data_IF_342673440799
#
_entry.id   IF_342673440799
#
_cell.length_a   1.000
_cell.length_b   1.000
_cell.length_c   1.000
_cell.angle_alpha   90.00
_cell.angle_beta   90.00
_cell.angle_gamma   90.00
#
_symmetry.space_group_name_H-M   'P 1'
#
loop_
_entity.id
_entity.type
_entity.pdbx_description
1 polymer ?
#
# COMPACT_ATOMS: atom_id res chain seq x y z
N UNK A 1 -5.04 27.59 5.86
CA UNK A 1 -5.09 25.98 5.93
C UNK A 1 -4.94 25.54 4.58
N UNK A 2 -3.54 24.53 4.57
CA UNK A 2 -2.83 23.50 3.60
C UNK A 2 -4.14 22.61 2.85
N UNK A 3 -4.20 22.80 1.45
CA UNK A 3 -5.31 22.11 0.74
C UNK A 3 -4.91 20.95 0.51
N UNK A 4 -6.39 20.27 0.61
CA UNK A 4 -5.90 18.61 0.34
C UNK A 4 -6.19 18.21 -0.89
N UNK A 5 -4.58 17.21 -1.40
CA UNK A 5 -4.35 16.50 -2.46
C UNK A 5 -4.85 15.44 -2.70
N UNK A 6 -5.34 14.75 -4.15
CA UNK A 6 -5.85 13.27 -4.30
C UNK A 6 -5.06 13.30 -5.52
N UNK A 7 -4.89 12.13 -6.07
CA UNK A 7 -4.69 11.05 -7.00
C UNK A 7 -5.55 10.41 -7.30
N UNK A 8 -6.04 10.13 -8.76
CA UNK A 8 -6.88 9.12 -9.64
C UNK A 8 -6.45 9.02 -10.59
N UNK A 9 -6.47 8.11 -11.61
CA UNK A 9 -6.38 8.17 -12.89
C UNK A 9 -7.18 6.75 -13.32
N UNK A 10 -7.99 7.05 -14.06
CA UNK A 10 -8.93 5.98 -15.16
C UNK A 10 -8.17 5.50 -16.07
N UNK A 11 -6.94 5.17 -16.20
CA UNK A 11 -5.47 4.23 -16.71
C UNK A 11 -5.18 2.88 -15.82
N UNK A 12 -5.64 3.37 -14.91
CA UNK A 12 -5.53 2.31 -13.87
C UNK A 12 -6.89 1.31 -13.22
N UNK A 13 -7.97 1.83 -14.40
CA UNK A 13 -8.91 0.35 -14.71
C UNK A 13 -8.15 -0.39 -15.40
N UNK A 14 -7.49 -0.08 -16.32
CA UNK A 14 -7.05 -1.18 -17.27
C UNK A 14 -6.09 -2.56 -16.95
N UNK A 15 -6.08 -2.39 -15.22
CA UNK A 15 -5.74 -3.56 -14.47
C UNK A 15 -6.72 -4.58 -14.28
N UNK A 16 -7.09 -5.37 -15.48
CA UNK A 16 -8.20 -6.24 -15.09
C UNK A 16 -7.96 -7.18 -15.19
N UNK A 17 -7.95 -8.84 -14.13
CA UNK A 17 -8.09 -10.38 -14.44
C UNK A 17 -8.54 -10.44 -15.95
N UNK A 18 -7.81 -11.73 -16.78
CA UNK A 18 -8.26 -11.78 -17.81
C UNK A 18 -8.99 -12.87 -17.96
N UNK A 19 -8.60 -13.82 -17.03
CA UNK A 19 -9.03 -15.25 -16.97
C UNK A 19 -9.94 -15.45 -15.62
N UNK A 20 -10.47 -14.51 -14.83
CA UNK A 20 -10.89 -14.88 -13.43
C UNK A 20 -11.91 -13.68 -13.38
N UNK A 21 -13.24 -13.77 -13.52
CA UNK A 21 -14.29 -13.08 -13.39
C UNK A 21 -14.65 -12.68 -12.18
N UNK A 22 -14.27 -13.85 -11.31
CA UNK A 22 -14.59 -13.75 -9.62
C UNK A 22 -13.30 -13.07 -8.68
N UNK A 23 -12.66 -12.50 -9.40
CA UNK A 23 -11.19 -12.11 -8.91
C UNK A 23 -11.95 -10.64 -7.55
N UNK A 24 -11.68 -10.90 -6.63
CA UNK A 24 -11.63 -10.01 -5.64
C UNK A 24 -11.05 -8.43 -5.89
N UNK A 25 -9.71 -8.66 -6.26
CA UNK A 25 -9.12 -7.19 -6.99
C UNK A 25 -9.48 -7.35 -8.29
N UNK A 26 -10.09 -6.21 -8.47
CA UNK A 26 -10.84 -5.53 -9.44
C UNK A 26 -10.90 -4.04 -10.01
N UNK A 27 -11.17 -3.38 -11.31
CA UNK A 27 -11.91 -2.13 -11.73
C UNK A 27 -12.41 -1.27 -10.46
N UNK A 28 -13.74 -1.90 -10.28
CA UNK A 28 -15.17 -1.39 -9.68
C UNK A 28 -14.57 -0.69 -7.95
N UNK A 29 -13.54 -1.31 -7.75
CA UNK A 29 -13.00 -1.14 -6.39
C UNK A 29 -12.10 0.34 -6.03
N UNK A 30 -11.42 1.03 -7.07
CA UNK A 30 -11.09 1.95 -6.95
C UNK A 30 -11.79 3.18 -7.96
N UNK A 31 -13.15 2.48 -8.85
CA UNK A 31 -13.84 3.36 -9.56
C UNK A 31 -15.31 3.53 -8.01
N UNK A 32 -15.24 2.92 -7.73
CA UNK A 32 -16.34 2.71 -6.54
C UNK A 32 -16.07 3.89 -5.50
N UNK A 33 -14.81 4.18 -5.32
CA UNK A 33 -14.24 4.95 -4.41
C UNK A 33 -13.93 6.32 -4.97
N UNK A 34 -13.75 7.02 -5.78
CA UNK A 34 -13.73 7.86 -6.85
C UNK A 34 -15.09 8.41 -6.75
N UNK A 35 -15.72 7.35 -7.18
CA UNK A 35 -17.37 8.31 -7.68
C UNK A 35 -18.17 8.40 -6.14
N UNK A 36 -17.79 7.77 -5.11
CA UNK A 36 -18.52 7.94 -3.99
C UNK A 36 -17.65 9.35 -3.12
N UNK A 37 -16.52 9.70 -3.48
CA UNK A 37 -15.98 10.96 -2.78
C UNK A 37 -16.53 12.30 -3.87
N UNK A 38 -16.78 11.67 -4.96
CA UNK A 38 -17.36 12.94 -5.96
C UNK A 38 -18.53 13.37 -5.43
N UNK A 39 -19.50 12.40 -5.52
CA UNK A 39 -21.22 12.45 -4.89
C UNK A 39 -21.44 13.08 -3.96
N UNK A 40 -20.23 12.40 -2.89
CA UNK A 40 -20.14 13.51 -1.79
C UNK A 40 -19.73 15.39 -0.98
N UNK A 41 -18.93 14.93 -2.03
CA UNK A 41 -18.61 16.30 -2.65
C UNK A 41 -17.02 16.83 -1.76
N UNK A 42 -16.84 15.11 -1.11
CA UNK A 42 -15.21 15.32 -1.06
C UNK A 42 -14.56 16.21 -1.63
N UNK A 43 -14.50 16.01 -2.78
CA UNK A 43 -13.59 16.63 -3.38
C UNK A 43 -13.58 18.14 -4.47
N UNK A 44 -14.37 19.14 -4.00
CA UNK A 44 -14.82 20.04 -4.53
C UNK A 44 -13.77 21.02 -4.26
N UNK A 45 -12.92 20.98 -3.75
CA UNK A 45 -11.83 22.14 -2.81
C UNK A 45 -9.92 21.15 -3.05
N UNK A 46 -10.91 19.48 -3.57
CA UNK A 46 -9.49 19.17 -3.61
C UNK A 46 -8.93 19.20 -5.11
N UNK A 47 -7.13 19.40 -4.44
CA UNK A 47 -6.33 19.12 -5.75
C UNK A 47 -5.87 18.33 -6.58
N UNK A 48 -6.53 18.30 -7.37
CA UNK A 48 -6.04 16.45 -8.02
C UNK A 48 -4.50 16.53 -8.92
N UNK A 49 -4.36 15.84 -8.85
CA UNK A 49 -2.43 15.99 -9.06
C UNK A 49 -2.73 14.97 -10.76
N UNK A 50 -1.79 15.27 -10.77
CA UNK A 50 -1.40 14.84 -12.57
C UNK A 50 -0.66 13.53 -11.93
N UNK A 51 -1.19 12.20 -12.60
CA UNK A 51 -0.53 11.26 -12.46
C UNK A 51 0.62 10.82 -13.70
N UNK A 52 1.80 10.08 -13.67
CA UNK A 52 3.12 9.75 -14.13
C UNK A 52 3.33 8.12 -14.13
N UNK A 53 3.83 7.83 -14.96
CA UNK A 53 4.82 6.34 -14.75
C UNK A 53 5.69 6.48 -13.93
N UNK A 54 5.94 6.01 -12.65
CA UNK A 54 7.37 5.68 -12.05
C UNK A 54 8.12 5.24 -13.00
N UNK A 55 9.14 6.15 -12.71
CA UNK A 55 10.69 6.22 -13.91
C UNK A 55 11.25 4.71 -13.18
N UNK A 56 12.03 3.74 -14.20
CA UNK A 56 12.79 3.12 -13.96
C UNK A 56 13.79 3.00 -12.57
N UNK A 57 14.62 4.28 -12.33
CA UNK A 57 15.23 4.90 -11.42
C UNK A 57 14.52 4.91 -9.88
N UNK A 58 13.38 5.12 -9.75
CA UNK A 58 12.15 5.21 -8.83
C UNK A 58 11.85 3.98 -8.45
N UNK A 59 11.46 2.99 -9.25
CA UNK A 59 11.70 1.85 -9.31
C UNK A 59 13.03 0.48 -8.58
N UNK A 60 13.70 1.11 -9.33
CA UNK A 60 15.07 0.59 -8.72
C UNK A 60 15.21 0.93 -7.24
N UNK A 61 14.94 1.71 -6.28
CA UNK A 61 14.70 1.94 -4.94
C UNK A 61 14.05 0.95 -4.31
N UNK A 62 13.41 -0.24 -5.40
CA UNK A 62 12.81 -1.37 -4.25
C UNK A 62 13.05 -2.06 -5.08
N UNK A 63 12.73 -2.39 -6.21
CA UNK A 63 12.69 -3.55 -6.89
C UNK A 63 14.30 -3.90 -7.53
N UNK A 64 14.77 -5.04 -7.73
CA UNK A 64 16.26 -5.23 -8.65
C UNK A 64 15.88 -5.01 -10.20
N UNK A 65 16.57 -4.75 -10.57
CA UNK A 65 16.35 -4.37 -12.34
C UNK A 65 15.95 -5.66 -13.61
N UNK A 66 16.04 -6.61 -13.02
CA UNK A 66 15.84 -7.80 -13.46
C UNK A 66 14.47 -7.95 -13.49
N UNK A 67 13.28 -7.92 -12.37
CA UNK A 67 12.31 -8.16 -12.28
C UNK A 67 11.15 -6.93 -13.05
N UNK A 68 12.01 -5.90 -12.77
CA UNK A 68 11.25 -4.52 -13.51
C UNK A 68 11.11 -5.20 -15.16
N UNK A 69 12.75 -5.51 -15.67
CA UNK A 69 12.69 -5.61 -17.29
C UNK A 69 11.77 -6.70 -17.28
N UNK A 70 11.78 -7.63 -16.49
CA UNK A 70 11.16 -8.98 -16.94
C UNK A 70 9.77 -9.00 -16.98
N UNK A 71 9.18 -7.79 -16.34
CA UNK A 71 7.54 -7.55 -15.94
C UNK A 71 6.76 -6.63 -17.51
N UNK A 72 8.31 -6.01 -17.60
CA UNK A 72 7.89 -4.99 -18.91
C UNK A 72 8.04 -5.46 -20.17
N UNK A 73 8.48 -6.87 -20.11
CA UNK A 73 8.25 -7.72 -21.40
C UNK A 73 7.18 -8.48 -21.72
N UNK A 74 6.30 -8.56 -20.53
CA UNK A 74 5.14 -9.35 -20.36
C UNK A 74 3.76 -8.75 -21.63
N UNK A 75 3.85 -8.91 -22.91
CA UNK A 75 3.44 -8.58 -23.93
C UNK A 75 1.98 -9.14 -24.36
N UNK A 76 1.78 -10.59 -23.72
CA UNK A 76 0.62 -11.33 -23.73
C UNK A 76 0.13 -11.84 -22.62
N UNK A 77 -1.31 -12.36 -22.34
CA UNK A 77 -2.06 -13.10 -21.26
C UNK A 77 -1.46 -14.44 -21.27
N UNK A 78 -0.88 -15.11 -22.07
CA UNK A 78 -0.40 -16.41 -21.94
C UNK A 78 1.49 -16.05 -21.04
N UNK A 79 2.16 -15.14 -21.78
CA UNK A 79 3.02 -14.01 -20.58
C UNK A 79 3.28 -14.09 -19.67
N UNK A 80 1.91 -13.52 -19.44
CA UNK A 80 1.81 -12.90 -18.06
C UNK A 80 0.75 -13.74 -16.99
N UNK A 81 0.22 -15.06 -17.45
CA UNK A 81 0.13 -15.93 -16.88
C UNK A 81 0.86 -16.88 -16.73
N UNK A 82 2.08 -17.27 -17.28
CA UNK A 82 3.24 -18.36 -16.91
C UNK A 82 3.88 -17.37 -15.54
N UNK A 83 3.82 -16.57 -16.07
CA UNK A 83 5.21 -15.58 -15.16
C UNK A 83 4.29 -15.42 -13.97
N UNK A 84 3.45 -15.55 -13.40
CA UNK A 84 2.33 -15.81 -12.27
C UNK A 84 2.34 -17.00 -11.74
N UNK A 85 2.49 -17.94 -12.06
CA UNK A 85 2.66 -19.63 -11.42
C UNK A 85 3.35 -19.34 -10.57
N UNK A 86 4.57 -19.17 -10.94
CA UNK A 86 5.16 -18.94 -9.93
C UNK A 86 5.31 -17.94 -8.56
N UNK A 87 4.21 -17.02 -8.63
CA UNK A 87 4.12 -15.83 -7.73
C UNK A 87 3.08 -16.07 -7.06
N UNK A 88 2.78 -16.31 -5.39
CA UNK A 88 1.21 -16.29 -4.82
C UNK A 88 0.59 -15.16 -4.77
N UNK A 89 -0.58 -15.62 -5.04
CA UNK A 89 -1.96 -14.79 -4.81
C UNK A 89 -1.45 -13.75 -6.16
N UNK A 90 -0.61 -13.85 -7.45
CA UNK A 90 -0.66 -12.82 -8.54
C UNK A 90 -1.18 -12.90 -9.38
N UNK A 91 -1.96 -11.99 -10.08
CA UNK A 91 -2.30 -12.43 -11.54
C UNK A 91 -1.99 -11.04 -12.33
N UNK A 92 -1.50 -11.15 -13.54
CA UNK A 92 -1.47 -9.83 -14.36
C UNK A 92 -2.11 -9.88 -15.88
N UNK A 93 -2.04 -8.74 -16.30
CA UNK A 93 -2.44 -9.28 -17.68
C UNK A 93 -1.19 -7.74 -18.56
N UNK A 94 -1.41 -7.80 -19.94
CA UNK A 94 -0.46 -7.19 -20.89
C UNK A 94 0.09 -5.28 -20.07
N UNK A 95 -1.33 -4.97 -19.76
CA UNK A 95 -1.53 -3.50 -18.91
C UNK A 95 -1.01 -3.79 -17.75
N UNK A 96 -1.07 -4.09 -17.02
CA UNK A 96 -0.60 -4.37 -15.54
C UNK A 96 0.69 -3.68 -15.21
N UNK A 97 1.95 -4.04 -15.57
CA UNK A 97 3.02 -3.21 -15.66
C UNK A 97 2.89 -2.09 -15.90
N UNK A 98 2.50 -1.50 -16.86
CA UNK A 98 2.31 -0.32 -17.20
C UNK A 98 1.26 1.00 -15.73
N UNK A 99 0.42 -0.03 -15.66
CA UNK A 99 -0.61 0.52 -14.61
C UNK A 99 0.06 0.49 -13.13
N UNK A 100 0.76 -0.09 -12.79
CA UNK A 100 1.76 -0.79 -11.77
C UNK A 100 2.78 0.58 -11.63
N UNK A 101 3.48 1.12 -12.94
CA UNK A 101 4.32 2.50 -12.98
C UNK A 101 3.10 3.50 -12.38
N UNK A 102 1.90 3.75 -12.95
CA UNK A 102 1.09 4.83 -12.67
C UNK A 102 0.48 4.76 -11.11
N UNK A 103 0.49 3.76 -10.39
CA UNK A 103 -0.22 3.72 -9.08
C UNK A 103 1.34 3.93 -8.20
N UNK A 104 2.40 3.56 -8.74
CA UNK A 104 3.74 4.33 -7.69
C UNK A 104 3.84 5.23 -8.14
N UNK A 105 4.17 5.52 -9.66
CA UNK A 105 4.15 7.39 -10.09
C UNK A 105 2.82 8.37 -9.36
N UNK A 106 2.09 7.93 -9.12
CA UNK A 106 0.74 9.03 -8.14
C UNK A 106 0.80 9.19 -6.98
N UNK A 107 1.81 8.25 -6.30
CA UNK A 107 2.00 7.62 -4.73
C UNK A 107 3.22 9.06 -4.77
N UNK A 108 4.23 8.67 -5.55
CA UNK A 108 5.15 9.71 -5.32
C UNK A 108 5.21 11.19 -6.13
N UNK A 109 4.12 11.56 -6.81
CA UNK A 109 3.58 13.15 -7.35
C UNK A 109 2.79 13.74 -5.74
N UNK A 110 2.12 12.81 -4.87
CA UNK A 110 1.14 13.18 -3.73
C UNK A 110 2.48 13.84 -3.16
N UNK A 111 3.56 13.08 -2.63
CA UNK A 111 4.48 13.01 -1.31
C UNK A 111 5.37 14.52 -1.97
N UNK A 112 5.68 14.41 -3.72
CA UNK A 112 6.19 15.56 -4.17
C UNK A 112 5.41 16.98 -3.60
N UNK A 113 4.06 16.93 -4.38
CA UNK A 113 3.31 17.82 -3.67
C UNK A 113 3.27 18.54 -2.67
N UNK A 114 3.29 17.10 -1.58
CA UNK A 114 3.48 17.58 -0.15
C UNK A 114 4.44 18.99 0.45
N UNK A 115 6.33 17.98 -0.02
CA UNK A 115 7.35 18.64 -0.13
C UNK A 115 7.51 19.97 -0.42
N UNK A 116 6.23 20.40 -1.54
CA UNK A 116 6.68 21.55 -2.16
C UNK A 116 5.67 22.47 -1.66
N UNK A 117 4.65 22.10 -0.67
CA UNK A 117 3.56 23.01 -0.22
C UNK A 117 2.65 23.27 -0.79
N UNK A 118 2.18 22.69 -1.75
CA UNK A 118 1.28 22.57 -2.68
C UNK A 118 0.19 22.00 -1.72
N UNK A 119 -0.12 20.70 -1.19
CA UNK A 119 -0.94 20.27 -0.10
C UNK A 119 -0.49 20.18 1.20
N UNK A 120 -1.07 19.64 1.82
CA UNK A 120 -1.14 19.86 3.39
C UNK A 120 -0.95 18.12 3.63
N UNK A 121 -2.07 17.66 3.16
CA UNK A 121 -2.11 15.77 3.31
C UNK A 121 -2.83 15.55 1.99
N UNK A 122 -3.28 14.53 1.73
CA UNK A 122 -3.77 13.38 0.44
C UNK A 122 -3.87 12.45 0.78
N UNK A 123 -4.70 11.77 -0.52
CA UNK A 123 -5.08 10.68 -0.76
C UNK A 123 -5.15 10.05 -2.15
N UNK A 124 -4.08 9.07 -2.10
CA UNK A 124 -4.02 8.59 -3.71
C UNK A 124 -4.62 7.23 -3.82
N UNK A 125 -5.86 7.45 -4.54
CA UNK A 125 -6.60 6.09 -4.89
C UNK A 125 -6.25 5.83 -6.25
N UNK A 126 -5.38 4.46 -5.74
CA UNK A 126 -4.41 3.63 -6.80
C UNK A 126 -4.45 2.28 -6.61
N UNK A 127 -4.36 1.67 -8.26
CA UNK A 127 -4.59 -0.02 -8.20
C UNK A 127 -2.93 0.18 -9.14
N UNK A 128 -2.55 -1.26 -9.18
CA UNK A 128 -2.62 -2.38 -8.48
C UNK A 128 -2.45 -1.62 -6.88
N UNK A 129 -2.47 -2.37 -6.21
CA UNK A 129 -1.86 -2.50 -4.43
C UNK A 129 -0.52 -2.75 -4.62
N UNK A 130 0.37 -2.45 -3.32
CA UNK A 130 1.64 -2.86 -3.54
C UNK A 130 2.22 -2.98 -2.17
N UNK A 131 1.91 -3.23 -0.85
CA UNK A 131 2.67 -3.28 0.44
C UNK A 131 3.04 -4.58 0.42
N UNK A 132 2.55 -6.11 -0.44
CA UNK A 132 2.96 -7.22 -0.71
C UNK A 132 3.98 -7.29 -1.02
N UNK A 133 4.47 -6.65 -2.31
CA UNK A 133 5.90 -6.82 -3.25
C UNK A 133 6.82 -6.10 -2.78
N UNK A 134 7.95 -6.94 -3.04
CA UNK A 134 9.03 -6.39 -2.66
C UNK A 134 10.23 -7.44 -3.38
N UNK A 135 11.76 -6.88 -3.21
CA UNK A 135 12.82 -7.37 -4.29
C UNK A 135 12.23 -8.06 -5.51
N UNK A 136 12.29 -9.41 -5.99
CA UNK A 136 11.47 -10.17 -6.83
C UNK A 136 10.77 -11.04 -6.87
N UNK A 137 9.67 -10.49 -6.01
CA UNK A 137 8.37 -11.21 -5.19
C UNK A 137 7.32 -10.10 -5.27
N UNK A 138 6.57 -9.84 -6.64
CA UNK A 138 5.57 -9.60 -7.14
C UNK A 138 4.35 -10.92 -6.17
N UNK A 139 3.51 -10.36 -5.21
CA UNK A 139 2.52 -11.11 -4.59
C UNK A 139 1.12 -10.28 -3.57
N UNK A 140 0.42 -11.20 -3.63
CA UNK A 140 -0.65 -10.62 -3.21
C UNK A 140 -1.21 -9.38 -3.67
N UNK A 141 -1.54 -10.04 -5.05
CA UNK A 141 -1.83 -8.85 -6.13
C UNK A 141 -1.13 -7.26 -6.34
N UNK A 142 0.49 -7.32 -5.43
CA UNK A 142 0.90 -6.08 -5.76
C UNK A 142 1.83 -6.24 -6.57
N UNK A 143 2.35 -5.57 -7.57
CA UNK A 143 2.91 -5.83 -8.53
C UNK A 143 4.31 -5.34 -8.08
N UNK A 144 4.41 -3.83 -8.15
CA UNK A 144 5.19 -3.09 -7.14
C UNK A 144 4.83 -2.08 -5.71
N UNK A 145 6.20 -2.14 -4.77
CA UNK A 145 5.67 -1.89 -3.85
C UNK A 145 5.29 -0.12 -3.76
N UNK A 146 4.39 0.39 -3.85
CA UNK A 146 3.97 1.70 -4.21
C UNK A 146 4.41 2.27 -2.83
N UNK A 147 3.99 1.91 -1.46
CA UNK A 147 4.35 2.57 -0.31
C UNK A 147 5.73 2.44 0.14
N UNK A 148 6.64 1.67 -0.54
CA UNK A 148 8.08 1.65 -0.56
C UNK A 148 8.72 1.97 -1.19
N UNK A 149 8.50 2.24 -1.93
CA UNK A 149 9.09 2.77 -3.40
C UNK A 149 9.24 4.69 -3.19
N UNK A 150 7.70 4.99 -2.30
CA UNK A 150 7.51 6.57 -2.35
C UNK A 150 7.96 6.88 -1.18
N UNK A 151 8.46 5.67 -0.04
CA UNK A 151 9.65 6.16 1.12
C UNK A 151 10.56 6.62 0.98
N UNK A 152 10.99 5.13 -0.18
CA UNK A 152 12.73 5.43 -0.21
C UNK A 152 12.48 7.16 -0.70
N UNK A 153 11.74 6.72 -1.81
CA UNK A 153 12.23 7.99 -2.83
C UNK A 153 11.87 9.36 -2.13
N UNK A 154 10.68 9.31 -1.13
CA UNK A 154 11.19 10.60 -0.18
C UNK A 154 12.26 11.04 0.74
N UNK A 155 12.88 9.89 0.96
CA UNK A 155 14.36 9.94 1.85
C UNK A 155 15.22 10.47 0.78
N UNK A 156 15.26 9.74 -0.09
CA UNK A 156 16.72 9.97 -0.72
C UNK A 156 16.68 11.50 -1.86
N UNK A 157 15.47 11.90 -2.61
CA UNK A 157 15.11 12.47 -3.24
C UNK A 157 14.16 13.92 -2.73
N UNK A 158 13.75 13.44 -1.71
CA UNK A 158 13.35 14.63 -1.66
C UNK A 158 13.65 15.49 0.31
N UNK A 159 14.68 14.96 0.71
CA UNK A 159 15.67 14.77 1.81
C UNK A 159 14.77 14.61 2.96
N UNK A 160 13.83 14.17 3.37
CA UNK A 160 13.31 13.66 4.22
C UNK A 160 13.86 12.84 5.18
N UNK A 161 14.44 12.51 6.72
CA UNK A 161 14.86 11.63 7.79
C UNK A 161 14.04 10.70 7.99
N UNK A 162 13.33 11.00 8.39
CA UNK A 162 12.33 9.84 9.28
C UNK A 162 11.11 9.76 8.85
N UNK A 163 10.64 8.48 8.30
CA UNK A 163 9.10 8.41 7.79
C UNK A 163 8.44 7.10 8.28
N UNK A 164 7.31 7.20 8.86
CA UNK A 164 6.80 6.85 9.15
C UNK A 164 5.93 5.93 8.27
N UNK A 165 5.36 4.53 7.96
CA UNK A 165 4.82 4.08 7.32
C UNK A 165 3.84 3.24 8.13
N UNK A 166 2.60 3.44 7.94
CA UNK A 166 1.06 3.03 9.11
C UNK A 166 0.56 1.71 7.79
N UNK A 167 0.65 1.03 8.07
CA UNK A 167 -0.44 -0.17 7.56
C UNK A 167 -1.52 -0.54 8.64
N UNK A 168 -2.89 -0.08 8.02
CA UNK A 168 -3.55 -0.95 8.57
C UNK A 168 -4.49 -2.07 7.66
N UNK A 169 -4.07 -2.49 6.49
CA UNK A 169 -4.43 -3.18 5.75
C UNK A 169 -4.85 -4.66 6.77
N UNK A 170 -5.81 -5.41 6.46
CA UNK A 170 -6.32 -6.71 6.86
C UNK A 170 -5.00 -7.50 7.20
N UNK A 171 -4.09 -7.87 5.89
CA UNK A 171 -2.69 -8.60 5.96
C UNK A 171 -1.79 -8.07 6.16
N UNK A 172 -0.84 -9.04 6.94
CA UNK A 172 0.24 -8.64 6.92
C UNK A 172 1.39 -7.62 6.06
N UNK A 173 1.81 -6.26 6.60
CA UNK A 173 2.70 -5.95 5.54
C UNK A 173 4.30 -6.04 4.81
N UNK A 174 3.82 -7.95 4.26
CA UNK A 174 5.62 -8.26 4.30
C UNK A 174 6.67 -8.01 3.63
N UNK A 175 5.55 -7.63 2.08
CA UNK A 175 6.64 -6.85 1.40
C UNK A 175 7.20 -5.16 1.72
N UNK A 176 6.48 -4.65 2.30
CA UNK A 176 7.06 -3.56 2.75
C UNK A 176 7.90 -3.08 3.95
N UNK A 177 7.48 -4.75 4.80
CA UNK A 177 8.54 -5.21 5.96
C UNK A 177 9.72 -5.29 5.19
N UNK A 178 10.08 -6.31 4.52
CA UNK A 178 11.18 -6.64 3.93
C UNK A 178 11.94 -5.47 3.09
N UNK A 179 10.99 -4.24 2.34
CA UNK A 179 11.67 -3.44 1.77
C UNK A 179 12.16 -2.27 2.75
N UNK A 180 11.97 -2.42 3.97
CA UNK A 180 12.46 -1.10 4.58
C UNK A 180 13.34 -1.56 5.91
N UNK A 181 13.20 -2.99 6.61
CA UNK A 181 13.60 -3.61 7.65
C UNK A 181 14.88 -3.10 8.17
N UNK A 182 16.04 -2.94 7.05
CA UNK A 182 16.99 -2.54 7.27
C UNK A 182 17.89 -1.05 6.74
N UNK A 183 16.73 -0.34 6.52
CA UNK A 183 16.59 1.24 6.74
C UNK A 183 16.08 1.79 8.18
N UNK A 184 17.12 2.88 8.49
CA UNK A 184 17.32 3.29 9.97
C UNK A 184 16.40 4.74 9.87
N UNK A 185 15.66 5.22 8.48
CA UNK A 185 15.41 6.26 8.38
C UNK A 185 13.58 6.08 8.10
N UNK A 186 12.89 4.63 8.04
CA UNK A 186 11.95 4.50 7.68
C UNK A 186 11.46 3.48 9.10
N UNK A 187 10.72 3.95 9.67
CA UNK A 187 9.34 2.94 10.55
C UNK A 187 8.42 2.28 10.29
N UNK A 188 8.12 1.41 10.07
CA UNK A 188 6.82 0.59 10.13
C UNK A 188 5.94 0.02 10.31
N UNK A 189 4.96 0.18 10.68
CA UNK A 189 3.55 0.24 11.74
C UNK A 189 2.45 -1.32 11.12
N UNK A 190 2.43 -2.08 11.31
CA UNK A 190 1.53 -2.64 10.72
C UNK A 190 0.49 -3.50 11.79
N UNK A 191 -0.83 -3.46 11.54
CA UNK A 191 -1.81 -4.02 12.11
C UNK A 191 -2.04 -5.26 10.93
N UNK A 192 -2.60 -6.47 11.08
CA UNK A 192 -3.08 -7.22 10.37
C UNK A 192 -3.20 -8.41 10.82
N UNK A 193 -4.30 -8.92 10.48
CA UNK A 193 -5.02 -10.69 10.68
C UNK A 193 -3.90 -11.50 10.88
N UNK A 194 -3.40 -12.05 12.01
CA UNK A 194 -2.62 -13.23 12.13
C UNK A 194 -2.68 -14.62 12.45
N UNK A 195 -3.45 -14.91 13.25
CA UNK A 195 -4.11 -16.34 13.93
C UNK A 195 -3.14 -17.03 14.40
N UNK A 196 -2.08 -16.68 15.00
CA UNK A 196 -0.54 -17.42 15.44
C UNK A 196 -0.18 -17.92 14.18
N UNK A 197 0.25 -17.43 13.36
CA UNK A 197 1.02 -17.86 11.66
C UNK A 197 -0.19 -18.78 11.31
N UNK A 198 -1.51 -18.60 11.16
CA UNK A 198 -2.42 -19.44 10.44
C UNK A 198 -2.93 -18.27 9.64
N UNK A 199 -2.50 -17.52 9.39
CA UNK A 199 -3.44 -16.20 8.19
C UNK A 199 -1.76 -16.00 7.39
N UNK A 200 -2.87 -15.95 6.12
CA UNK A 200 -1.47 -15.19 5.25
C UNK A 200 -0.68 -14.12 5.23
N UNK A 201 0.32 -13.77 5.29
CA UNK A 201 1.80 -14.83 4.90
C UNK A 201 2.47 -16.02 5.39
N UNK A 202 1.86 -16.59 6.80
CA UNK A 202 2.08 -17.66 7.43
C UNK A 202 3.46 -17.66 7.61
N UNK A 203 4.14 -16.58 8.06
CA UNK A 203 5.68 -15.93 8.75
C UNK A 203 5.60 -16.02 10.56
N UNK A 204 6.81 -16.35 11.34
CA UNK A 204 6.57 -15.68 12.71
C UNK A 204 7.37 -14.37 12.42
N UNK A 205 7.60 -13.80 11.20
CA UNK A 205 7.86 -12.65 11.36
C UNK A 205 7.07 -11.81 11.62
N UNK A 206 5.45 -11.89 11.16
CA UNK A 206 4.70 -11.04 11.38
C UNK A 206 3.80 -11.14 12.45
N UNK A 207 4.53 -12.27 13.85
CA UNK A 207 4.02 -11.88 15.32
C UNK A 207 4.14 -10.19 15.49
N UNK A 208 4.09 -10.50 16.96
CA UNK A 208 4.66 -9.25 17.42
C UNK A 208 6.23 -9.15 17.86
N UNK A 209 6.06 -7.96 17.48
CA UNK A 209 7.91 -7.88 17.21
C UNK A 209 8.20 -6.03 17.05
N UNK A 210 9.12 -5.64 17.55
CA UNK A 210 9.69 -4.19 17.60
C UNK A 210 11.09 -3.97 17.51
N UNK A 211 11.82 -4.48 16.46
CA UNK A 211 12.67 -4.90 15.54
C UNK A 211 12.67 -4.18 14.53
N UNK A 212 14.10 -4.08 13.90
CA UNK A 212 14.36 -3.69 12.90
C UNK A 212 13.53 -2.27 12.17
N UNK A 213 13.21 -1.73 13.14
CA UNK A 213 12.54 -0.74 13.14
C UNK A 213 11.36 -0.93 12.12
N UNK A 214 10.89 -1.63 13.16
CA UNK A 214 8.99 -2.51 12.77
C UNK A 214 8.33 -2.58 14.05
N UNK A 215 6.74 -2.00 14.17
CA UNK A 215 6.25 -2.15 15.08
C UNK A 215 4.76 -3.07 14.40
N UNK A 216 4.97 -4.25 14.82
CA UNK A 216 3.31 -5.37 14.42
C UNK A 216 2.71 -5.67 15.50
N UNK A 217 0.98 -5.48 15.35
CA UNK A 217 0.16 -5.76 15.93
C UNK A 217 -0.78 -6.90 15.58
N UNK A 218 -0.14 -8.19 15.77
CA UNK A 218 -1.21 -9.46 15.13
C UNK A 218 -2.31 -9.34 15.77
N UNK A 219 -3.04 -9.55 14.89
CA UNK A 219 -4.77 -9.33 15.37
C UNK A 219 -5.23 -11.35 15.89
N UNK A 220 -4.26 -11.02 16.72
CA UNK A 220 -4.81 -12.82 16.82
C UNK A 220 -6.03 -13.40 17.95
N UNK A 221 -7.02 -12.64 17.78
CA UNK A 221 -8.38 -12.43 18.75
C UNK A 221 -9.68 -12.38 17.72
N UNK A 222 -10.61 -13.11 17.92
CA UNK A 222 -11.71 -13.33 17.18
C UNK A 222 -12.85 -11.70 17.32
N UNK A 223 -12.00 -10.82 18.05
CA UNK A 223 -13.08 -9.67 18.33
C UNK A 223 -11.91 -8.13 18.41
N UNK A 224 -11.32 -8.11 16.98
CA UNK A 224 -10.64 -6.77 17.24
C UNK A 224 -11.25 -5.62 16.65
N UNK A 225 -11.75 -4.67 17.83
CA UNK A 225 -12.26 -3.75 17.39
C UNK A 225 -11.59 -2.34 17.06
N UNK A 226 -12.49 -0.82 16.39
CA UNK A 226 -11.87 0.43 16.89
C UNK A 226 -11.28 0.55 17.70
N UNK A 227 -12.22 -0.08 19.60
CA UNK A 227 -11.23 0.36 20.52
C UNK A 227 -9.81 -0.25 20.72
N UNK A 228 -9.29 -1.38 19.96
CA UNK A 228 -8.12 -2.14 20.15
C UNK A 228 -7.41 -0.90 18.95
N UNK A 229 -7.26 -0.58 17.98
CA UNK A 229 -6.73 0.17 17.34
C UNK A 229 -6.64 1.44 17.81
N UNK A 230 -7.87 2.15 18.51
CA UNK A 230 -7.46 3.01 19.03
C UNK A 230 -6.53 3.55 20.23
N UNK A 231 -6.78 1.97 21.02
CA UNK A 231 -5.49 1.90 22.38
C UNK A 231 -4.46 1.86 21.21
N UNK A 232 -3.80 1.04 20.80
CA UNK A 232 -2.31 0.82 20.28
C UNK A 232 -2.14 2.11 19.57
N UNK A 233 -2.84 2.96 18.44
CA UNK A 233 -2.65 4.27 18.23
C UNK A 233 -2.49 5.33 19.33
N UNK A 234 -2.92 5.64 20.81
CA UNK A 234 -3.02 6.37 21.80
C UNK A 234 -2.04 5.85 22.73
N UNK A 235 -1.59 4.68 23.00
CA UNK A 235 -0.66 4.35 24.05
C UNK A 235 0.62 3.49 23.46
N UNK A 236 0.61 3.34 22.45
CA UNK A 236 2.04 2.62 21.36
C UNK A 236 2.78 4.10 20.00
N UNK A 237 1.53 4.27 19.41
CA UNK A 237 2.08 4.72 17.80
C UNK A 237 2.52 5.97 18.04
N UNK A 238 1.65 6.62 18.23
CA UNK A 238 1.26 8.18 18.74
C UNK A 238 2.68 8.72 19.48
N UNK A 239 2.74 7.77 20.90
CA UNK A 239 3.91 7.94 21.85
C UNK A 239 5.41 7.45 20.82
N UNK A 240 5.54 6.73 20.13
CA UNK A 240 6.67 6.47 19.45
C UNK A 240 6.89 7.31 18.33
N UNK A 241 5.93 8.27 17.39
CA UNK A 241 5.97 8.64 16.34
C UNK A 241 6.50 9.93 16.86
N UNK A 242 5.95 10.15 17.91
CA UNK A 242 6.78 11.62 18.87
C UNK A 242 7.95 11.92 19.10
N UNK A 243 8.63 10.50 20.13
CA UNK A 243 9.98 10.17 20.39
C UNK A 243 10.93 9.97 19.02
N UNK A 244 10.43 9.39 18.07
CA UNK A 244 11.05 9.19 16.62
C UNK A 244 11.21 10.84 16.04
N UNK A 245 10.40 11.58 16.26
CA UNK A 245 10.24 12.77 15.58
C UNK A 245 10.15 12.76 13.99
N UNK A 246 9.29 11.71 13.95
CA UNK A 246 8.74 11.65 12.13
C UNK A 246 8.21 12.79 11.60
N UNK A 247 8.84 13.00 10.49
CA UNK A 247 8.70 13.97 9.70
C UNK A 247 7.67 13.97 8.31
N UNK A 248 7.79 12.72 8.35
CA UNK A 248 6.58 12.59 7.53
C UNK A 248 5.68 11.15 6.83
N UNK A 249 4.21 10.88 7.73
CA UNK A 249 3.56 9.93 8.33
C UNK A 249 3.10 9.56 6.67
N UNK A 250 3.05 8.08 5.90
CA UNK A 250 2.60 7.70 5.09
C UNK A 250 1.34 6.49 5.44
N UNK A 251 0.45 6.44 4.83
CA UNK A 251 -0.42 5.31 5.04
C UNK A 251 -0.80 4.15 3.96
N UNK A 252 -0.58 2.67 4.40
CA UNK A 252 -1.28 1.78 3.40
C UNK A 252 -2.84 1.42 3.78
N UNK A 253 -3.32 1.93 2.87
CA UNK A 253 -4.77 2.06 3.23
C UNK A 253 -5.89 1.20 2.90
N UNK A 254 -5.76 0.07 3.04
CA UNK A 254 -6.38 -1.34 2.82
C UNK A 254 -7.44 -1.24 3.86
N UNK A 255 -8.52 -1.34 3.36
CA UNK A 255 -10.06 -1.06 3.85
C UNK A 255 -10.32 -2.36 4.09
N UNK A 256 -9.81 -3.68 3.77
CA UNK A 256 -10.21 -5.03 3.93
C UNK A 256 -10.66 -5.38 5.91
N UNK A 257 -9.80 -4.39 6.75
CA UNK A 257 -10.24 -4.61 8.19
C UNK A 257 -11.71 -3.63 8.19
N UNK A 258 -12.11 -3.42 7.22
CA UNK A 258 -13.65 -3.13 7.56
C UNK A 258 -14.46 -3.67 7.73
N UNK A 259 -15.88 -3.21 8.25
CA UNK A 259 -16.89 -4.09 8.40
C UNK A 259 -17.50 -4.49 7.11
N UNK A 260 -17.79 -5.91 7.01
CA UNK A 260 -18.68 -6.70 5.77
C UNK A 260 -17.38 -6.94 4.38
N UNK A 261 -16.32 -6.83 4.97
CA UNK A 261 -15.18 -7.38 3.88
C UNK A 261 -14.92 -9.14 3.88
N UNK A 262 -15.58 -9.39 2.79
CA UNK A 262 -15.13 -10.60 2.78
C UNK A 262 -14.29 -11.53 3.14
N UNK A 263 -12.55 -10.97 3.33
CA UNK A 263 -11.44 -11.17 4.28
C UNK A 263 -11.63 -11.27 5.29
N UNK A 264 -12.85 -10.77 5.95
CA UNK A 264 -12.65 -10.95 7.65
C UNK A 264 -13.28 -12.08 7.91
N UNK A 265 -13.46 -12.50 9.47
CA UNK A 265 -13.54 -13.33 10.48
C UNK A 265 -14.19 -12.82 11.02
N UNK A 266 -15.54 -13.36 11.30
CA UNK A 266 -16.79 -13.37 11.77
C UNK A 266 -16.71 -12.58 13.28
N UNK A 267 -16.92 -11.40 13.42
CA UNK A 267 -16.92 -10.57 14.55
C UNK A 267 -15.01 -9.59 15.27
N UNK A 268 -14.19 -9.73 13.48
CA UNK A 268 -13.29 -8.35 13.47
C UNK A 268 -13.76 -7.63 12.86
N UNK A 269 -13.88 -6.49 13.18
CA UNK A 269 -14.23 -5.80 12.41
C UNK A 269 -13.98 -4.11 12.79
N UNK A 270 -13.41 -2.96 12.09
CA UNK A 270 -13.42 -1.64 12.17
C UNK A 270 -14.25 -0.85 11.47
N UNK A 271 -15.07 -0.20 12.18
CA UNK A 271 -16.94 0.20 12.04
C UNK A 271 -16.38 1.82 10.88
N UNK A 272 -14.98 2.20 10.70
CA UNK A 272 -14.81 3.43 10.46
C UNK A 272 -13.19 3.60 10.56
N UNK A 273 -12.50 3.51 9.65
CA UNK A 273 -11.05 3.90 9.85
C UNK A 273 -10.46 5.72 10.14
N UNK A 274 -11.78 6.45 10.38
CA UNK A 274 -12.41 7.69 10.01
C UNK A 274 -11.60 8.36 11.53
#
# INVERSE_FOLDING_TARGET
MSSFGYVYDERMLEHECPYDETMAERPERMAIINERLEREGLLKEAVRLDVREAKEDELLLNHPIEIIREMSALETNEACEKFCRSHEILWMSPRSERVARLAAGGCIELVKAHKEGRIGNGFAVVRPPGHHSYGRSPMGYCVYNNVAITAKYAVEKLGYKKIAIIDFDYHAANGTFYSVKDDPRILLVSFHSYHRGLFWPYSQDFDYTTKDQSIFFPLNCAMNTESDYLAAFNHVIMPVLKEWNTELVLVSAGFDAGYYDMMLDLGQSIKAHG
#
